data_IF_372522218158
#
_entry.id   IF_372522218158
#
_cell.length_a   1.000
_cell.length_b   1.000
_cell.length_c   1.000
_cell.angle_alpha   90.00
_cell.angle_beta   90.00
_cell.angle_gamma   90.00
#
_symmetry.space_group_name_H-M   'P 1'
#
loop_
_entity.id
_entity.type
_entity.pdbx_description
1 polymer ?
#
# COMPACT_ATOMS: atom_id res chain seq x y z
N UNK A 1 -10.41 -54.59 0.56
CA UNK A 1 -10.16 -54.03 1.90
C UNK A 1 -8.66 -53.81 2.26
N UNK A 2 -8.01 -52.54 2.19
CA UNK A 2 -7.88 -51.61 3.70
C UNK A 2 -7.14 -52.13 4.82
N UNK A 3 -6.34 -51.96 5.00
CA UNK A 3 -5.47 -50.87 5.66
C UNK A 3 -4.41 -51.33 6.57
N UNK A 4 -3.32 -50.53 6.52
CA UNK A 4 -3.16 -49.31 7.19
C UNK A 4 -1.43 -49.28 7.15
N UNK A 5 -0.71 -48.38 6.51
CA UNK A 5 0.85 -48.02 6.50
C UNK A 5 0.97 -47.40 7.73
N UNK A 6 2.14 -47.50 8.55
CA UNK A 6 2.19 -47.03 9.69
C UNK A 6 3.07 -45.78 9.35
N UNK A 7 2.72 -44.61 9.71
CA UNK A 7 2.78 -43.35 10.41
C UNK A 7 4.29 -42.91 9.82
N UNK A 8 4.69 -41.88 8.73
CA UNK A 8 5.92 -40.96 8.28
C UNK A 8 5.91 -39.98 9.65
N UNK A 9 4.90 -39.98 10.60
CA UNK A 9 5.17 -38.45 11.77
C UNK A 9 6.13 -38.84 12.50
N UNK A 10 7.08 -39.67 12.84
CA UNK A 10 8.08 -40.11 13.25
C UNK A 10 9.56 -39.02 12.98
N UNK A 11 9.65 -38.72 11.92
CA UNK A 11 10.53 -38.34 11.45
C UNK A 11 11.21 -36.78 11.73
N UNK A 12 9.51 -36.14 12.00
CA UNK A 12 9.53 -35.06 12.09
C UNK A 12 9.75 -33.86 13.41
N UNK A 13 10.08 -34.61 14.33
CA UNK A 13 10.15 -33.90 15.85
C UNK A 13 11.30 -33.53 15.96
N UNK A 14 12.72 -33.21 15.37
CA UNK A 14 13.79 -33.18 15.70
C UNK A 14 14.53 -31.39 15.04
N UNK A 15 13.52 -30.78 14.57
CA UNK A 15 13.62 -29.42 13.81
C UNK A 15 13.41 -28.16 14.57
N UNK A 16 13.33 -28.45 15.79
CA UNK A 16 12.69 -27.16 16.44
C UNK A 16 13.82 -27.38 17.82
N UNK A 17 15.04 -27.14 17.73
CA UNK A 17 16.03 -26.32 18.77
C UNK A 17 15.15 -25.18 19.70
N UNK A 18 15.26 -26.17 20.96
CA UNK A 18 14.74 -25.23 22.41
C UNK A 18 15.84 -24.35 22.29
N UNK A 19 16.04 -22.74 22.35
CA UNK A 19 16.95 -21.71 23.33
C UNK A 19 15.45 -20.82 24.15
N UNK A 20 16.00 -21.15 25.30
CA UNK A 20 15.43 -20.79 26.45
C UNK A 20 15.53 -19.46 25.98
N UNK A 21 14.23 -18.50 25.07
CA UNK A 21 14.69 -16.90 25.72
C UNK A 21 13.00 -16.61 26.23
N UNK A 22 14.19 -16.22 27.36
CA UNK A 22 13.08 -14.96 28.31
C UNK A 22 12.20 -14.62 27.49
N UNK A 23 10.68 -14.33 28.33
CA UNK A 23 9.56 -14.08 27.65
C UNK A 23 9.78 -12.49 27.49
N UNK A 24 10.26 -11.89 26.54
CA UNK A 24 10.59 -10.20 26.25
C UNK A 24 8.65 -9.81 26.16
N UNK A 25 8.64 -9.13 27.03
CA UNK A 25 7.48 -8.36 26.85
C UNK A 25 7.91 -7.45 25.75
N UNK A 26 7.30 -7.38 25.07
CA UNK A 26 6.79 -6.66 23.44
C UNK A 26 5.54 -5.69 23.67
N UNK A 27 5.94 -5.19 24.91
CA UNK A 27 5.63 -4.12 25.47
C UNK A 27 5.23 -2.98 24.81
N UNK A 28 4.79 -2.73 23.32
CA UNK A 28 4.99 -1.17 23.18
C UNK A 28 6.22 -0.27 22.38
N UNK A 29 7.44 -1.28 21.52
CA UNK A 29 7.95 -0.61 20.78
C UNK A 29 6.90 0.03 19.66
N UNK A 30 6.45 1.24 19.86
CA UNK A 30 5.60 1.86 19.26
C UNK A 30 6.96 2.65 17.95
N UNK A 31 6.38 1.58 16.99
CA UNK A 31 7.64 1.84 15.81
C UNK A 31 7.26 3.21 15.25
N UNK A 32 8.12 3.86 15.56
CA UNK A 32 8.64 5.21 15.05
C UNK A 32 7.96 5.67 13.74
N UNK A 33 7.00 6.39 13.61
CA UNK A 33 6.18 6.72 12.40
C UNK A 33 7.57 7.19 10.69
N UNK A 34 7.52 6.58 10.11
CA UNK A 34 8.19 6.66 8.87
C UNK A 34 8.82 7.85 7.84
N UNK A 35 9.44 8.70 8.38
CA UNK A 35 9.81 9.65 7.64
C UNK A 35 9.97 9.83 5.97
N UNK A 36 9.30 10.43 5.43
CA UNK A 36 9.92 10.22 3.76
C UNK A 36 11.10 11.33 3.93
N UNK A 37 12.35 10.85 2.93
CA UNK A 37 12.41 12.06 3.07
C UNK A 37 12.81 12.96 1.72
N UNK A 38 13.54 13.72 1.80
CA UNK A 38 13.42 15.11 1.24
C UNK A 38 13.74 14.52 -0.24
N UNK A 39 14.82 13.71 -0.56
CA UNK A 39 15.16 12.87 -1.71
C UNK A 39 14.55 12.40 -2.58
N UNK A 40 13.82 11.69 -1.62
CA UNK A 40 12.75 10.71 -1.83
C UNK A 40 11.43 11.07 -2.35
N UNK A 41 11.18 12.13 -1.88
CA UNK A 41 9.73 13.61 -2.23
C UNK A 41 10.54 13.92 -3.69
N UNK A 42 11.68 14.38 -3.90
CA UNK A 42 12.80 14.70 -5.21
C UNK A 42 12.24 13.81 -6.35
N UNK A 43 12.11 12.58 -6.10
CA UNK A 43 12.65 11.24 -6.72
C UNK A 43 11.15 11.30 -6.92
N UNK A 44 9.92 11.06 -6.45
CA UNK A 44 8.91 10.85 -7.14
C UNK A 44 8.25 12.38 -7.64
N UNK A 45 8.46 13.49 -7.64
CA UNK A 45 8.28 14.65 -8.00
C UNK A 45 8.41 15.07 -10.07
N UNK A 46 7.68 15.87 -10.07
CA UNK A 46 7.29 16.45 -11.45
C UNK A 46 8.77 16.95 -12.02
N UNK A 47 10.06 17.14 -10.95
CA UNK A 47 11.78 17.60 -11.79
C UNK A 47 12.06 16.79 -12.12
N UNK A 48 11.76 15.65 -12.06
CA UNK A 48 12.61 14.25 -12.63
C UNK A 48 11.17 13.21 -13.92
N UNK A 49 12.08 12.85 -14.44
CA UNK A 49 11.42 12.09 -15.83
C UNK A 49 10.78 10.73 -15.15
N UNK A 50 9.66 10.85 -16.35
CA UNK A 50 8.74 9.16 -15.66
C UNK A 50 9.18 8.23 -15.17
N UNK A 51 10.38 7.31 -15.95
CA UNK A 51 11.26 6.43 -15.76
C UNK A 51 11.75 6.07 -14.60
N UNK A 52 12.46 7.67 -14.21
CA UNK A 52 13.13 8.14 -12.68
C UNK A 52 12.34 7.84 -11.77
N UNK A 53 11.17 8.55 -11.50
CA UNK A 53 9.83 8.32 -10.84
C UNK A 53 9.54 7.26 -10.29
N UNK A 54 8.99 6.11 -11.37
CA UNK A 54 8.27 5.12 -11.41
C UNK A 54 9.50 4.05 -10.89
N UNK A 55 10.82 4.48 -10.92
CA UNK A 55 11.60 3.49 -9.97
C UNK A 55 11.80 3.55 -8.59
N UNK A 56 11.46 5.18 -8.34
CA UNK A 56 11.27 5.84 -6.63
C UNK A 56 10.09 5.45 -6.29
N UNK A 57 9.02 5.01 -7.13
CA UNK A 57 7.69 4.58 -6.71
C UNK A 57 8.18 3.22 -6.38
N UNK A 58 8.56 2.36 -6.55
CA UNK A 58 8.84 0.69 -6.37
C UNK A 58 9.73 0.78 -5.19
N UNK A 59 11.05 1.72 -5.48
CA UNK A 59 11.86 1.87 -3.96
C UNK A 59 11.20 2.34 -2.89
N UNK A 60 9.81 2.85 -2.92
CA UNK A 60 9.16 3.81 -1.43
C UNK A 60 8.02 2.80 -1.48
N UNK A 61 7.48 1.36 -1.71
CA UNK A 61 6.69 0.63 -2.19
C UNK A 61 6.54 -0.03 -0.84
N UNK A 62 7.45 -0.42 -0.19
CA UNK A 62 7.44 -1.85 0.61
C UNK A 62 7.42 -0.60 1.63
N UNK A 63 7.97 0.66 2.33
CA UNK A 63 7.82 1.21 3.05
C UNK A 63 6.07 1.74 3.27
N UNK A 64 5.83 2.41 2.32
CA UNK A 64 4.06 2.21 2.50
C UNK A 64 3.40 1.55 2.87
N UNK A 65 3.93 0.54 2.68
CA UNK A 65 2.69 -0.42 3.05
C UNK A 65 3.07 -1.16 4.27
N UNK A 66 3.96 -1.12 4.85
CA UNK A 66 4.37 -1.50 6.21
C UNK A 66 5.12 -0.97 7.60
N UNK A 67 4.90 0.38 7.04
CA UNK A 67 4.92 1.60 7.82
C UNK A 67 3.99 2.56 8.03
N UNK A 68 4.15 2.97 9.03
CA UNK A 68 3.44 4.22 8.83
C UNK A 68 3.71 5.47 8.83
N UNK A 69 3.21 6.59 8.14
CA UNK A 69 4.15 7.44 7.28
C UNK A 69 3.68 9.08 8.66
N UNK A 70 4.57 9.90 8.57
CA UNK A 70 4.59 10.75 9.27
C UNK A 70 3.16 11.68 8.53
N UNK A 71 2.69 12.53 9.56
CA UNK A 71 1.81 13.51 9.46
C UNK A 71 1.75 14.24 7.92
N UNK A 72 0.76 14.04 7.60
CA UNK A 72 0.68 15.00 6.08
C UNK A 72 2.11 14.42 4.99
N UNK A 73 2.46 13.33 5.09
CA UNK A 73 2.91 12.15 4.30
C UNK A 73 2.40 11.90 2.72
N UNK A 74 1.49 11.38 3.40
CA UNK A 74 0.03 10.81 2.58
C UNK A 74 -0.28 11.80 1.11
N UNK A 75 -0.69 12.72 1.52
CA UNK A 75 -1.16 14.44 1.22
C UNK A 75 0.36 14.53 0.22
N UNK A 76 1.22 14.71 0.46
CA UNK A 76 2.26 15.25 -0.36
C UNK A 76 2.53 13.77 -1.25
N UNK A 77 2.86 12.63 -0.66
CA UNK A 77 3.25 11.97 -1.75
C UNK A 77 2.03 11.70 -3.25
N UNK A 78 0.36 12.28 -2.24
CA UNK A 78 -0.30 12.05 -3.84
C UNK A 78 -0.18 13.24 -4.78
N UNK A 79 -0.12 14.34 -4.04
CA UNK A 79 0.11 15.36 -4.96
C UNK A 79 1.94 15.20 -5.69
N UNK A 80 2.72 14.44 -5.49
CA UNK A 80 3.27 14.36 -6.54
C UNK A 80 3.50 13.21 -7.36
N UNK A 81 2.71 12.87 -7.61
CA UNK A 81 2.07 11.81 -8.40
C UNK A 81 1.16 11.66 -8.89
N UNK A 82 0.21 12.42 -8.74
CA UNK A 82 -1.38 12.63 -9.45
C UNK A 82 -1.34 12.73 -10.93
N UNK A 83 -0.21 13.59 -11.48
CA UNK A 83 -0.03 13.94 -12.77
C UNK A 83 0.39 12.85 -13.43
N UNK A 84 1.14 11.85 -12.83
CA UNK A 84 1.17 10.24 -13.64
C UNK A 84 0.10 9.70 -13.82
N UNK A 85 -1.02 10.03 -13.76
CA UNK A 85 -1.97 9.13 -14.00
C UNK A 85 -2.73 9.87 -15.34
N UNK A 86 -2.39 10.92 -15.84
CA UNK A 86 -2.87 11.43 -17.06
C UNK A 86 -3.28 10.97 -17.91
N UNK A 87 -3.69 11.42 -18.83
CA UNK A 87 -4.23 10.12 -20.13
C UNK A 87 -3.10 10.20 -21.09
N UNK A 88 -2.16 10.92 -21.33
CA UNK A 88 -0.55 11.02 -21.99
C UNK A 88 0.35 10.16 -21.50
N UNK A 89 0.08 9.90 -20.11
CA UNK A 89 0.87 8.47 -19.74
C UNK A 89 1.05 7.17 -20.20
N UNK A 90 1.89 6.02 -20.43
CA UNK A 90 1.28 4.73 -20.86
C UNK A 90 0.09 4.31 -19.62
N UNK A 91 -0.46 3.39 -20.43
CA UNK A 91 -0.97 2.27 -19.63
C UNK A 91 -0.13 1.90 -18.20
N UNK A 92 0.76 1.40 -18.65
CA UNK A 92 1.70 0.59 -17.28
C UNK A 92 2.41 1.66 -16.48
N UNK A 93 2.67 3.03 -16.93
CA UNK A 93 2.54 3.73 -15.72
C UNK A 93 1.36 4.95 -14.68
N UNK A 94 0.09 4.52 -15.52
CA UNK A 94 -0.90 4.53 -14.63
C UNK A 94 -1.08 3.65 -13.82
N UNK A 95 -1.07 2.14 -14.03
CA UNK A 95 -1.58 0.78 -13.77
C UNK A 95 -0.21 0.92 -12.29
N UNK A 96 0.91 0.86 -12.29
CA UNK A 96 2.00 1.11 -11.79
C UNK A 96 1.85 2.37 -10.56
N UNK A 97 0.84 3.62 -11.13
CA UNK A 97 0.81 4.34 -9.62
C UNK A 97 -0.31 3.58 -8.61
N UNK A 98 -1.81 3.45 -9.51
CA UNK A 98 -2.41 3.03 -8.77
C UNK A 98 -2.24 1.79 -8.33
N UNK A 99 -0.78 0.69 -8.56
CA UNK A 99 -0.86 -0.19 -7.55
C UNK A 99 0.08 0.49 -6.52
N UNK A 100 0.89 1.28 -6.40
CA UNK A 100 1.23 1.82 -5.40
C UNK A 100 0.26 2.73 -4.62
N UNK A 101 -1.02 3.61 -4.94
CA UNK A 101 -2.10 3.77 -4.69
C UNK A 101 -2.95 2.80 -3.54
N UNK A 102 -2.77 1.39 -3.95
CA UNK A 102 -3.25 0.51 -3.36
C UNK A 102 -2.54 0.08 -2.24
N UNK A 103 -0.86 -0.16 -1.95
CA UNK A 103 -0.40 0.14 -1.41
C UNK A 103 -0.59 1.32 -0.19
N UNK A 104 -0.32 2.29 -0.55
CA UNK A 104 -0.19 3.72 0.16
C UNK A 104 -1.62 3.63 1.03
N UNK A 105 -2.69 3.09 0.47
CA UNK A 105 -4.28 3.08 1.16
C UNK A 105 -4.15 2.09 2.33
N UNK A 106 -3.59 1.04 2.09
CA UNK A 106 -3.76 -0.33 2.92
C UNK A 106 -2.95 -0.07 4.02
N UNK A 107 -1.64 0.23 4.06
CA UNK A 107 -0.82 0.78 5.14
C UNK A 107 -1.07 1.95 5.86
N UNK A 108 -2.03 2.51 5.57
CA UNK A 108 -2.10 3.66 6.17
C UNK A 108 -3.56 4.32 6.10
N UNK A 109 -4.21 2.73 6.50
CA UNK A 109 -6.47 3.16 5.84
C UNK A 109 -7.02 3.69 7.28
N UNK A 110 -6.30 3.27 8.52
CA UNK A 110 -6.61 3.57 9.69
C UNK A 110 -6.29 5.38 10.17
N UNK A 111 -5.13 6.15 9.01
CA UNK A 111 -4.91 7.03 9.74
C UNK A 111 -5.42 8.28 8.21
N UNK A 112 -5.57 7.86 7.43
CA UNK A 112 -6.19 8.39 6.14
C UNK A 112 -7.08 9.90 6.24
N UNK A 113 -8.29 9.63 7.38
CA UNK A 113 -8.94 10.63 7.60
C UNK A 113 -9.64 11.58 6.62
N UNK A 114 -10.06 12.69 6.39
CA UNK A 114 -10.40 13.47 5.00
C UNK A 114 -9.59 13.38 3.74
N UNK A 115 -8.44 12.92 4.02
CA UNK A 115 -7.66 12.23 2.28
C UNK A 115 -8.34 11.12 1.66
N UNK A 116 -9.02 10.35 2.41
CA UNK A 116 -10.30 9.46 2.23
C UNK A 116 -10.95 10.34 0.86
N UNK A 117 -11.25 11.32 0.82
CA UNK A 117 -12.52 12.02 0.31
C UNK A 117 -11.79 12.99 -1.10
N UNK A 118 -10.38 12.93 -0.72
CA UNK A 118 -9.48 13.30 -1.70
C UNK A 118 -8.57 11.98 -2.94
N UNK A 119 -8.63 11.20 -2.20
CA UNK A 119 -8.27 9.34 -2.90
C UNK A 119 -9.78 8.93 -3.41
N UNK A 120 -10.86 9.29 -3.06
CA UNK A 120 -12.87 8.92 -3.71
C UNK A 120 -12.41 9.76 -5.08
N UNK A 121 -12.22 11.02 -4.77
CA UNK A 121 -12.67 11.76 -6.02
C UNK A 121 -11.55 11.28 -7.22
N UNK A 122 -10.12 11.20 -6.83
CA UNK A 122 -9.22 10.81 -7.56
C UNK A 122 -9.59 9.10 -8.05
N UNK A 123 -10.37 8.44 -7.76
CA UNK A 123 -11.32 7.26 -8.15
C UNK A 123 -11.72 7.72 -9.00
N UNK A 124 -13.09 8.74 -8.54
CA UNK A 124 -14.21 9.01 -9.51
C UNK A 124 -14.19 9.85 -10.53
N UNK A 125 -13.36 10.82 -10.72
CA UNK A 125 -12.86 11.41 -12.10
C UNK A 125 -12.45 11.05 -12.92
N UNK A 126 -11.33 10.48 -12.58
CA UNK A 126 -10.18 9.09 -13.56
C UNK A 126 -11.59 8.20 -14.58
N UNK A 127 -11.62 8.66 -16.16
CA UNK A 127 -12.44 8.09 -16.63
C UNK A 127 -11.46 7.81 -18.07
N UNK A 128 -10.78 6.89 -17.47
CA UNK A 128 -9.65 5.92 -18.77
C UNK A 128 -10.14 4.85 -18.57
N UNK A 129 -10.49 4.05 -19.86
CA UNK A 129 -10.90 2.67 -19.98
C UNK A 129 -10.17 1.62 -20.02
N UNK A 130 -8.82 2.14 -20.25
CA UNK A 130 -7.74 0.85 -19.61
C UNK A 130 -8.00 0.80 -17.81
N UNK A 131 -7.68 1.89 -17.18
CA UNK A 131 -8.22 1.97 -15.99
C UNK A 131 -8.97 1.12 -14.92
N UNK A 132 -9.98 0.74 -15.94
CA UNK A 132 -11.29 0.10 -15.05
C UNK A 132 -10.41 -0.69 -13.72
N UNK A 133 -9.71 -1.69 -13.88
CA UNK A 133 -9.20 -2.96 -12.98
C UNK A 133 -8.59 -2.41 -11.97
N UNK A 134 -7.58 -1.56 -12.33
CA UNK A 134 -6.78 -0.66 -11.28
C UNK A 134 -7.46 0.33 -10.11
N UNK A 135 -8.84 1.06 -10.88
CA UNK A 135 -9.62 1.37 -10.25
C UNK A 135 -10.50 0.85 -9.57
N UNK A 136 -11.06 0.06 -9.76
CA UNK A 136 -12.00 -0.94 -8.62
C UNK A 136 -11.07 -0.74 -7.59
N UNK A 137 -9.78 -1.76 -8.21
CA UNK A 137 -9.02 -2.32 -6.94
C UNK A 137 -8.62 -1.13 -5.92
N UNK A 138 -8.30 -0.24 -6.03
CA UNK A 138 -7.82 1.37 -5.65
C UNK A 138 -9.16 1.34 -4.54
N UNK A 139 -10.28 1.59 -5.38
CA UNK A 139 -11.53 1.34 -4.56
C UNK A 139 -12.49 0.60 -3.60
N UNK A 140 -11.35 -1.00 -3.62
CA UNK A 140 -11.79 -1.84 -2.46
C UNK A 140 -10.92 -1.62 -1.93
N UNK A 141 -9.28 -1.34 -1.89
CA UNK A 141 -8.60 -0.74 -0.83
C UNK A 141 -9.32 0.21 0.01
N UNK A 142 -9.69 1.63 -0.34
CA UNK A 142 -9.67 2.45 0.19
C UNK A 142 -11.47 2.44 1.22
N UNK A 143 -12.03 1.32 0.41
CA UNK A 143 -13.35 1.21 1.31
C UNK A 143 -13.09 0.01 1.96
N UNK A 144 -12.15 -0.63 2.12
CA UNK A 144 -11.95 -2.08 2.83
C UNK A 144 -12.79 -3.16 2.77
N UNK A 145 -12.93 -3.09 1.34
CA UNK A 145 -14.34 -3.87 0.25
C UNK A 145 -15.29 -3.97 0.98
N UNK A 146 -16.12 -2.53 0.71
CA UNK A 146 -17.24 -1.94 1.22
C UNK A 146 -17.52 -1.50 2.73
N UNK A 147 -16.43 -2.10 3.58
CA UNK A 147 -16.91 -2.14 5.32
C UNK A 147 -16.68 -0.53 5.34
N UNK A 148 -15.91 0.16 4.80
CA UNK A 148 -15.57 1.62 5.54
C UNK A 148 -15.77 2.50 4.23
N UNK A 149 -17.00 3.05 4.14
CA UNK A 149 -17.44 4.20 3.12
C UNK A 149 -17.45 5.95 3.91
N UNK A 150 -17.01 6.15 4.76
CA UNK A 150 -16.31 7.39 5.59
C UNK A 150 -15.55 8.23 4.80
N UNK A 151 -16.50 9.67 4.75
CA UNK A 151 -15.89 10.41 3.99
C UNK A 151 -16.16 10.66 2.57
N UNK A 152 -17.23 10.41 2.47
CA UNK A 152 -17.67 10.16 0.81
C UNK A 152 -19.13 8.92 0.97
N UNK A 153 -19.99 9.32 2.15
CA UNK A 153 -21.14 8.54 2.22
C UNK A 153 -22.29 8.99 1.57
N UNK A 154 -22.36 9.97 0.83
CA UNK A 154 -23.23 10.97 0.25
C UNK A 154 -22.78 10.72 -1.18
N UNK A 155 -21.59 10.33 -1.53
CA UNK A 155 -21.30 10.17 -3.17
C UNK A 155 -21.04 8.96 -3.68
N UNK A 156 -21.84 7.69 -2.73
CA UNK A 156 -21.89 6.67 -3.57
C UNK A 156 -23.10 5.90 -4.12
#
# INVERSE_FOLDING_TARGET
MSKKEKSLHEKMKNFFGRRDTTPVNFEGLKAEPYVVSLETMKDISSENNVSHRIKALKDLYEHVTSKLLVENAVESICMQIEDLLNANQSVETRHIVFQFYCALINGQLDHLYATRSYLFKLILLHNIQDDLIPRLDMLKALTQNGRIISYFEEEI
#
